data_IF_187883682584
#
_entry.id   IF_187883682584
#
_cell.length_a   1.000
_cell.length_b   1.000
_cell.length_c   1.000
_cell.angle_alpha   90.00
_cell.angle_beta   90.00
_cell.angle_gamma   90.00
#
_symmetry.space_group_name_H-M   'P 1'
#
loop_
_entity.id
_entity.type
_entity.pdbx_description
1 polymer ?
#
# COMPACT_ATOMS: atom_id res chain seq x y z
N UNK A 1 -15.95 7.62 -13.04
CA UNK A 1 -15.73 6.42 -12.53
C UNK A 1 -16.14 5.24 -13.10
N UNK A 2 -14.93 4.82 -13.96
CA UNK A 2 -14.97 3.61 -15.09
C UNK A 2 -15.69 2.47 -14.69
N UNK A 3 -16.56 1.98 -12.98
CA UNK A 3 -16.73 0.89 -13.25
C UNK A 3 -18.68 1.19 -12.97
N UNK A 4 -19.23 2.18 -13.43
CA UNK A 4 -20.38 2.26 -13.62
C UNK A 4 -20.69 1.84 -14.45
N UNK A 5 -20.10 1.35 -15.64
CA UNK A 5 -21.11 0.53 -17.23
C UNK A 5 -20.10 -0.62 -17.05
N UNK A 6 -19.68 -0.95 -15.82
CA UNK A 6 -19.46 -2.44 -15.43
C UNK A 6 -20.87 -3.05 -15.10
N UNK A 7 -21.63 -4.27 -15.46
CA UNK A 7 -22.33 -5.11 -14.45
C UNK A 7 -21.94 -5.45 -13.45
N UNK A 8 -23.26 -5.17 -12.33
CA UNK A 8 -23.33 -5.60 -11.17
C UNK A 8 -22.27 -6.34 -10.53
N UNK A 9 -22.76 -8.07 -11.27
CA UNK A 9 -22.27 -9.28 -11.17
C UNK A 9 -20.88 -9.08 -10.81
N UNK A 10 -20.18 -8.87 -12.76
CA UNK A 10 -18.71 -8.31 -12.57
C UNK A 10 -18.01 -7.76 -11.62
N UNK A 11 -18.88 -6.69 -11.82
CA UNK A 11 -17.93 -5.54 -10.24
C UNK A 11 -17.91 -6.05 -9.24
N UNK A 12 -19.03 -6.77 -8.94
CA UNK A 12 -19.33 -7.25 -7.40
C UNK A 12 -17.38 -8.31 -7.45
N UNK A 13 -17.64 -9.35 -8.44
CA UNK A 13 -16.25 -9.99 -8.84
C UNK A 13 -15.12 -9.80 -8.65
N UNK A 14 -15.26 -8.52 -9.20
CA UNK A 14 -13.85 -7.40 -9.25
C UNK A 14 -13.46 -7.10 -8.24
N UNK A 15 -13.88 -6.74 -7.25
CA UNK A 15 -14.00 -6.11 -5.56
C UNK A 15 -13.92 -7.28 -4.99
N UNK A 16 -14.35 -8.28 -4.92
CA UNK A 16 -14.21 -9.41 -4.46
C UNK A 16 -12.16 -9.82 -4.73
N UNK A 17 -11.76 -10.50 -5.79
CA UNK A 17 -10.65 -10.13 -5.85
C UNK A 17 -9.38 -8.91 -5.96
N UNK A 18 -9.57 -8.16 -6.09
CA UNK A 18 -8.93 -6.94 -5.39
C UNK A 18 -8.95 -6.59 -4.48
N UNK A 19 -9.90 -7.36 -3.55
CA UNK A 19 -9.87 -7.15 -2.32
C UNK A 19 -8.95 -8.24 -1.63
N UNK A 20 -8.85 -8.93 -2.41
CA UNK A 20 -7.61 -10.31 -2.04
C UNK A 20 -6.67 -10.24 -2.23
N UNK A 21 -5.97 -9.61 -3.59
CA UNK A 21 -4.85 -9.24 -4.14
C UNK A 21 -4.08 -7.71 -2.75
N UNK A 22 -5.11 -6.65 -2.50
CA UNK A 22 -4.48 -6.01 -1.49
C UNK A 22 -3.93 -6.83 -0.13
N UNK A 23 -5.02 -7.29 0.24
CA UNK A 23 -4.62 -8.25 1.59
C UNK A 23 -3.63 -9.07 0.89
N UNK A 24 -3.30 -9.68 0.43
CA UNK A 24 -2.13 -10.29 0.03
C UNK A 24 -0.64 -9.21 0.04
N UNK A 25 -1.11 -8.33 -0.97
CA UNK A 25 0.17 -7.44 -1.00
C UNK A 25 0.54 -6.60 0.40
N UNK A 26 -0.30 -6.42 0.69
CA UNK A 26 -0.25 -5.65 2.04
C UNK A 26 0.18 -6.52 3.72
N UNK A 27 -0.06 -7.69 3.55
CA UNK A 27 0.18 -8.61 4.31
C UNK A 27 1.89 -9.52 3.74
N UNK A 28 2.09 -9.34 2.58
CA UNK A 28 3.74 -9.31 1.92
C UNK A 28 4.84 -8.07 2.79
N UNK A 29 3.98 -7.19 2.19
CA UNK A 29 4.45 -5.71 2.93
C UNK A 29 5.04 -5.55 4.73
N UNK A 30 3.72 -6.20 4.95
CA UNK A 30 4.06 -6.42 6.41
C UNK A 30 5.22 -7.31 7.25
N UNK A 31 5.04 -8.60 6.28
CA UNK A 31 6.16 -9.35 7.03
C UNK A 31 7.38 -8.68 6.47
N UNK A 32 7.68 -8.18 5.32
CA UNK A 32 8.83 -6.94 4.86
C UNK A 32 9.41 -6.25 6.54
N UNK A 33 8.55 -5.65 7.00
CA UNK A 33 8.42 -4.37 8.13
C UNK A 33 8.85 -5.06 9.01
N UNK A 34 8.14 -6.87 9.38
CA UNK A 34 8.61 -7.33 10.62
C UNK A 34 9.95 -7.64 10.68
N UNK A 35 10.55 -8.28 9.27
CA UNK A 35 11.86 -8.78 9.17
C UNK A 35 13.08 -7.04 9.55
N UNK A 36 12.34 -6.22 9.43
CA UNK A 36 13.17 -4.94 9.51
C UNK A 36 13.06 -4.46 11.15
N UNK A 37 12.00 -4.35 11.64
CA UNK A 37 11.89 -4.10 12.88
C UNK A 37 11.81 -4.75 14.05
N UNK A 38 11.80 -6.28 14.26
CA UNK A 38 11.09 -7.26 15.12
C UNK A 38 12.46 -8.15 15.43
N UNK A 39 12.58 -8.68 16.47
CA UNK A 39 13.78 -9.46 16.67
C UNK A 39 13.46 -11.09 15.90
N UNK A 40 14.68 -11.52 15.52
CA UNK A 40 14.99 -12.89 14.96
C UNK A 40 14.80 -14.07 15.98
N UNK A 41 13.48 -14.33 16.02
CA UNK A 41 13.15 -15.10 16.90
C UNK A 41 12.06 -16.57 16.72
N UNK A 42 12.04 -17.59 16.88
CA UNK A 42 10.84 -18.65 16.63
C UNK A 42 9.79 -18.19 16.73
N UNK A 43 9.17 -16.71 16.92
CA UNK A 43 7.42 -16.26 17.14
C UNK A 43 7.41 -15.48 16.02
N UNK A 44 8.14 -14.76 15.01
CA UNK A 44 8.69 -14.37 14.51
C UNK A 44 8.58 -15.22 12.93
N UNK A 45 9.01 -16.25 13.36
CA UNK A 45 9.27 -17.28 12.59
C UNK A 45 7.99 -18.02 12.08
N UNK A 46 7.15 -17.82 12.77
CA UNK A 46 5.91 -18.87 13.19
C UNK A 46 5.00 -17.92 12.10
N UNK A 47 4.93 -16.06 12.88
CA UNK A 47 4.01 -15.23 12.62
C UNK A 47 3.83 -15.35 10.36
N UNK A 48 5.47 -15.26 10.31
CA UNK A 48 5.84 -15.53 8.80
C UNK A 48 5.55 -16.53 8.06
N UNK A 49 5.41 -17.70 8.71
CA UNK A 49 4.96 -18.87 8.02
C UNK A 49 3.48 -18.82 7.87
N UNK A 50 2.75 -18.70 9.04
CA UNK A 50 1.30 -18.44 8.57
C UNK A 50 0.91 -17.17 7.54
N UNK A 51 1.01 -15.74 7.38
CA UNK A 51 1.15 -15.10 6.85
C UNK A 51 2.04 -15.37 5.38
N UNK A 52 2.52 -16.22 5.11
CA UNK A 52 2.99 -16.41 3.55
C UNK A 52 1.75 -17.67 3.49
N UNK A 53 1.34 -18.76 4.10
CA UNK A 53 0.75 -19.43 3.79
C UNK A 53 -1.00 -18.56 3.63
N UNK A 54 -1.48 -17.99 3.90
CA UNK A 54 -2.26 -16.87 4.05
C UNK A 54 -2.34 -16.13 2.90
N UNK A 55 -0.91 -15.60 2.49
CA UNK A 55 -0.89 -14.93 0.48
C UNK A 55 -1.10 -16.19 -0.19
N UNK A 56 -0.78 -17.49 -0.09
CA UNK A 56 -1.07 -18.11 -1.24
C UNK A 56 -1.78 -18.42 -1.61
N UNK A 57 -2.80 -18.95 -0.26
CA UNK A 57 -4.39 -19.38 -0.27
C UNK A 57 -4.83 -17.83 -1.00
N UNK A 58 -4.56 -16.73 -0.78
CA UNK A 58 -5.32 -15.68 -1.70
C UNK A 58 -4.62 -15.17 -3.20
N UNK A 59 -3.66 -15.97 -3.26
CA UNK A 59 -2.94 -15.64 -4.76
C UNK A 59 -3.79 -16.90 -5.43
N UNK A 60 -4.11 -18.34 -5.06
CA UNK A 60 -4.62 -19.21 -5.59
C UNK A 60 -5.69 -19.44 -6.25
N UNK A 61 -6.67 -18.43 -5.03
CA UNK A 61 -7.81 -18.56 -5.74
C UNK A 61 -8.38 -17.27 -6.36
N UNK A 62 -7.38 -16.06 -6.53
CA UNK A 62 -7.68 -15.33 -7.84
C UNK A 62 -7.31 -15.48 -8.76
N UNK A 63 -6.19 -16.85 -8.84
CA UNK A 63 -6.05 -16.92 -10.20
C UNK A 63 -7.17 -17.79 -10.43
N UNK A 64 -7.49 -19.01 -10.18
CA UNK A 64 -8.88 -19.89 -10.09
C UNK A 64 -10.05 -18.92 -10.76
N UNK A 65 -10.14 -17.51 -10.37
CA UNK A 65 -11.40 -16.85 -10.58
C UNK A 65 -11.55 -15.95 -11.67
N UNK A 66 -9.82 -15.54 -12.14
CA UNK A 66 -9.50 -13.93 -12.79
C UNK A 66 -10.17 -14.83 -14.30
N UNK A 67 -10.50 -16.32 -14.68
CA UNK A 67 -10.71 -16.58 -15.81
C UNK A 67 -12.47 -16.48 -16.37
N UNK A 68 -13.13 -16.31 -14.83
CA UNK A 68 -14.66 -15.81 -14.97
C UNK A 68 -15.13 -14.35 -15.11
N UNK A 69 -13.95 -13.43 -15.38
CA UNK A 69 -13.60 -12.17 -15.60
C UNK A 69 -13.80 -11.94 -16.96
N UNK A 70 -14.59 -10.72 -17.26
CA UNK A 70 -14.13 -10.27 -18.95
C UNK A 70 -14.66 -8.75 -19.00
N UNK A 71 -13.95 -8.20 -19.85
CA UNK A 71 -13.69 -7.06 -20.60
C UNK A 71 -12.45 -6.22 -19.44
N UNK A 72 -13.07 -4.72 -18.83
CA UNK A 72 -11.86 -3.95 -18.26
C UNK A 72 -11.38 -5.15 -17.10
N UNK A 73 -12.68 -5.14 -16.23
CA UNK A 73 -12.09 -6.12 -14.91
C UNK A 73 -11.24 -7.51 -14.94
N UNK A 74 -11.30 -8.11 -16.20
CA UNK A 74 -10.31 -8.48 -16.33
C UNK A 74 -8.96 -8.55 -16.74
N UNK A 75 -8.63 -7.48 -17.48
CA UNK A 75 -7.16 -6.66 -17.40
C UNK A 75 -7.02 -6.04 -16.12
N UNK A 76 -7.98 -5.58 -15.27
CA UNK A 76 -7.52 -4.73 -14.15
C UNK A 76 -6.97 -5.81 -13.25
N UNK A 77 -7.81 -7.19 -13.27
CA UNK A 77 -6.99 -8.07 -12.01
C UNK A 77 -6.42 -9.22 -12.37
N UNK A 78 -5.53 -9.20 -13.68
CA UNK A 78 -4.89 -9.96 -14.32
C UNK A 78 -3.51 -9.05 -14.28
N UNK A 79 -3.85 -7.54 -14.19
CA UNK A 79 -2.19 -6.91 -14.31
C UNK A 79 -1.89 -6.64 -12.92
N UNK A 80 -3.16 -6.14 -12.09
CA UNK A 80 -3.06 -6.48 -10.45
C UNK A 80 -2.16 -7.98 -9.62
N UNK A 81 -3.06 -9.06 -10.62
CA UNK A 81 -2.59 -10.75 -9.91
C UNK A 81 -1.35 -10.45 -9.89
N UNK A 82 -0.67 -10.25 -11.67
CA UNK A 82 0.66 -10.40 -11.91
C UNK A 82 1.48 -9.29 -10.53
N UNK A 83 1.48 -8.44 -11.00
CA UNK A 83 2.42 -7.43 -10.18
C UNK A 83 2.50 -7.82 -8.97
N UNK A 84 1.14 -8.07 -8.08
CA UNK A 84 0.96 -8.99 -6.90
C UNK A 84 1.64 -10.11 -6.33
N UNK A 85 1.82 -11.41 -7.22
CA UNK A 85 2.77 -12.50 -7.00
C UNK A 85 3.91 -12.21 -7.39
N UNK A 86 4.00 -11.56 -8.17
CA UNK A 86 6.16 -10.49 -8.16
C UNK A 86 6.38 -10.75 -7.04
N UNK A 87 5.55 -9.72 -6.25
CA UNK A 87 6.04 -8.61 -5.36
C UNK A 87 5.89 -9.73 -4.46
N UNK A 88 4.99 -10.20 -3.97
CA UNK A 88 4.80 -11.45 -2.68
C UNK A 88 6.22 -12.56 -2.58
N UNK A 89 6.09 -13.05 -4.12
CA UNK A 89 7.07 -14.44 -4.54
C UNK A 89 8.55 -13.81 -3.51
N UNK A 90 8.84 -12.09 -3.67
CA UNK A 90 10.27 -11.60 -3.96
C UNK A 90 10.18 -11.06 -2.48
N UNK A 91 8.99 -10.89 -1.60
CA UNK A 91 9.30 -10.20 -0.35
C UNK A 91 9.16 -11.36 0.41
N UNK A 92 8.30 -12.53 0.83
CA UNK A 92 8.36 -13.79 1.24
C UNK A 92 9.22 -14.55 0.97
N UNK A 93 10.35 -15.11 0.01
CA UNK A 93 11.70 -15.99 -0.26
C UNK A 93 12.69 -15.09 0.61
N UNK A 94 12.85 -14.24 0.92
CA UNK A 94 14.01 -13.25 1.55
C UNK A 94 13.95 -12.97 2.89
N UNK A 95 12.70 -13.61 3.25
CA UNK A 95 12.90 -13.01 4.58
C UNK A 95 14.20 -12.91 5.73
N UNK A 96 14.65 -14.35 5.61
CA UNK A 96 16.00 -14.46 6.65
C UNK A 96 17.21 -13.60 5.85
N UNK A 97 17.39 -13.25 4.83
CA UNK A 97 18.30 -12.40 4.17
C UNK A 97 17.65 -10.85 4.72
N UNK A 98 16.90 -10.71 4.37
CA UNK A 98 15.82 -9.16 4.95
C UNK A 98 16.20 -8.80 6.65
N UNK A 99 16.19 -9.86 7.07
CA UNK A 99 16.67 -9.68 8.84
C UNK A 99 17.99 -9.49 8.95
N UNK A 100 18.87 -10.36 7.96
CA UNK A 100 20.28 -10.36 8.10
C UNK A 100 20.83 -8.65 7.99
N UNK A 101 20.43 -8.21 6.39
CA UNK A 101 20.54 -7.16 6.16
C UNK A 101 19.92 -5.80 7.28
N UNK A 102 18.50 -5.76 7.80
CA UNK A 102 18.28 -5.36 8.54
C UNK A 102 18.97 -4.99 10.27
N UNK A 103 19.66 -6.08 10.39
CA UNK A 103 20.44 -6.21 11.90
C UNK A 103 21.51 -5.49 11.31
N UNK A 104 22.16 -5.26 9.88
CA UNK A 104 23.51 -4.85 9.76
C UNK A 104 23.25 -3.50 9.44
N UNK A 105 22.25 -3.15 9.45
CA UNK A 105 21.88 -1.99 9.06
C UNK A 105 22.53 -1.53 7.35
N UNK A 106 22.08 -2.36 6.37
CA UNK A 106 22.23 -2.29 5.08
C UNK A 106 21.35 -2.52 4.60
N UNK A 107 21.13 -2.07 3.13
CA UNK A 107 19.92 -2.02 2.25
C UNK A 107 19.82 -2.85 1.43
N UNK A 108 18.61 -4.02 1.32
CA UNK A 108 18.30 -5.22 0.39
C UNK A 108 18.78 -4.69 -0.72
N UNK A 109 19.67 -5.96 -0.88
CA UNK A 109 19.68 -5.84 -2.73
C UNK A 109 18.64 -5.80 -3.51
N UNK A 110 17.96 -5.28 -4.75
CA UNK A 110 17.46 -5.28 -5.38
C UNK A 110 15.78 -4.46 -5.06
N UNK A 111 15.82 -3.58 -4.05
CA UNK A 111 14.89 -2.84 -3.66
C UNK A 111 14.32 -1.85 -4.25
N UNK A 112 15.42 -1.14 -5.23
CA UNK A 112 15.27 -0.32 -6.38
C UNK A 112 14.65 -0.87 -7.47
N UNK A 113 14.72 -2.29 -7.77
CA UNK A 113 13.85 -2.90 -8.82
C UNK A 113 12.70 -3.10 -8.46
N UNK A 114 12.19 -3.57 -6.91
CA UNK A 114 11.07 -3.52 -6.71
C UNK A 114 9.90 -1.86 -6.78
N UNK A 115 11.03 -0.67 -6.12
CA UNK A 115 10.38 0.57 -6.80
C UNK A 115 9.94 0.75 -7.84
N UNK A 116 10.81 0.24 -8.68
CA UNK A 116 10.59 0.72 -10.59
C UNK A 116 9.47 0.12 -10.70
N UNK A 117 9.37 -1.61 -10.77
CA UNK A 117 8.19 -2.56 -10.43
C UNK A 117 6.59 -1.90 -10.17
N UNK A 118 7.00 -1.58 -8.82
CA UNK A 118 5.89 -0.87 -8.82
C UNK A 118 5.19 0.48 -9.11
N UNK A 119 6.17 1.24 -9.44
CA UNK A 119 5.76 2.55 -10.40
C UNK A 119 5.45 2.21 -11.91
N UNK A 120 5.93 1.05 -12.39
CA UNK A 120 5.41 0.38 -14.01
C UNK A 120 3.69 -0.33 -13.40
N UNK A 121 3.60 -0.60 -12.43
CA UNK A 121 2.45 -0.97 -11.84
C UNK A 121 1.09 0.08 -11.94
N UNK A 122 1.55 1.01 -11.23
CA UNK A 122 1.10 2.13 -10.91
C UNK A 122 0.76 2.77 -12.42
N UNK A 123 1.64 2.98 -13.36
CA UNK A 123 1.21 3.72 -14.47
C UNK A 123 0.78 3.16 -15.08
N UNK A 124 0.82 1.68 -15.39
CA UNK A 124 -0.06 0.94 -16.40
C UNK A 124 -1.79 0.98 -16.36
N UNK A 125 -1.78 0.64 -15.00
CA UNK A 125 -3.00 0.90 -14.54
C UNK A 125 -3.70 1.92 -14.87
N UNK A 126 -2.95 3.42 -14.68
CA UNK A 126 -3.76 4.31 -14.71
C UNK A 126 -3.85 4.80 -16.81
N UNK A 127 -3.21 4.22 -17.11
CA UNK A 127 -3.50 4.19 -18.63
C UNK A 127 -4.70 3.03 -18.98
N UNK A 128 -5.22 1.95 -17.93
CA UNK A 128 -6.34 1.35 -18.05
C UNK A 128 -7.67 1.38 -17.81
N UNK A 129 -7.91 2.72 -16.91
CA UNK A 129 -8.22 3.28 -16.49
C UNK A 129 -9.09 4.55 -16.66
N UNK A 130 -10.61 4.57 -17.24
CA UNK A 130 -11.11 5.70 -18.03
C UNK A 130 -11.07 7.05 -16.11
N UNK A 131 -10.48 8.02 -15.80
CA UNK A 131 -10.53 8.54 -15.15
C UNK A 131 -10.23 8.07 -13.71
N UNK A 132 -10.25 9.47 -13.30
CA UNK A 132 -9.49 9.19 -11.85
C UNK A 132 -10.82 9.12 -10.40
N UNK A 133 -10.28 8.21 -10.07
CA UNK A 133 -10.82 7.68 -8.63
C UNK A 133 -9.70 7.67 -7.21
N UNK A 134 -10.77 7.57 -5.98
CA UNK A 134 -9.87 8.10 -5.00
C UNK A 134 -8.62 6.76 -4.68
N UNK A 135 -8.41 5.79 -5.68
CA UNK A 135 -7.24 4.71 -5.05
C UNK A 135 -6.46 5.13 -6.37
N UNK A 136 -6.76 5.77 -7.26
CA UNK A 136 -5.81 6.16 -8.11
C UNK A 136 -5.39 7.16 -7.67
N UNK A 137 -5.77 8.64 -7.05
CA UNK A 137 -5.17 9.43 -6.38
C UNK A 137 -4.42 8.88 -5.70
N UNK A 138 -4.79 8.27 -4.63
CA UNK A 138 -3.85 7.80 -3.63
C UNK A 138 -2.08 6.56 -4.30
N UNK A 139 -2.20 5.91 -5.44
CA UNK A 139 -1.34 5.32 -6.30
C UNK A 139 -0.61 6.71 -7.17
N UNK A 140 -1.06 7.35 -7.42
CA UNK A 140 -0.73 8.68 -8.26
C UNK A 140 0.35 9.52 -7.31
N UNK A 141 -0.27 9.66 -5.85
CA UNK A 141 0.65 10.19 -4.99
C UNK A 141 1.98 9.44 -4.25
N UNK A 142 1.60 8.10 -4.51
CA UNK A 142 3.09 7.32 -4.03
C UNK A 142 3.80 7.19 -5.09
N UNK A 143 3.67 7.05 -6.39
CA UNK A 143 4.41 6.74 -7.65
C UNK A 143 5.34 8.57 -7.85
N UNK A 144 4.62 9.43 -7.18
CA UNK A 144 5.34 10.97 -7.37
C UNK A 144 6.18 11.04 -6.02
N UNK A 145 6.14 10.83 -4.86
CA UNK A 145 7.22 10.25 -3.76
C UNK A 145 8.24 9.14 -4.43
N UNK A 146 8.24 8.29 -4.95
CA UNK A 146 8.95 7.62 -5.36
C UNK A 146 9.93 8.28 -6.59
N UNK A 147 8.82 8.55 -7.33
CA UNK A 147 10.09 9.51 -8.57
C UNK A 147 10.82 10.71 -8.27
N UNK A 148 9.96 11.12 -6.63
CA UNK A 148 10.84 12.69 -6.20
C UNK A 148 11.68 11.59 -5.44
N UNK A 149 11.94 10.85 -4.85
CA UNK A 149 13.52 10.36 -3.87
C UNK A 149 14.54 9.57 -5.20
N UNK A 150 13.91 8.87 -5.86
CA UNK A 150 14.70 8.41 -6.96
C UNK A 150 15.53 9.70 -7.88
N UNK A 151 14.98 10.28 -7.93
CA UNK A 151 16.00 11.60 -8.23
C UNK A 151 16.63 12.25 -7.98
N UNK A 152 16.59 12.20 -6.07
CA UNK A 152 17.39 12.74 -5.30
C UNK A 152 18.71 11.31 -5.06
N UNK A 153 18.43 10.03 -5.34
CA UNK A 153 20.20 9.41 -4.98
C UNK A 153 20.92 9.45 -6.61
N UNK A 154 20.60 10.42 -6.97
CA UNK A 154 21.54 10.92 -8.12
C UNK A 154 22.68 11.41 -7.48
N UNK A 155 24.01 11.01 -7.34
CA UNK A 155 25.22 12.08 -7.44
C UNK A 155 25.35 12.93 -7.24
N UNK A 156 24.74 13.50 -8.43
CA UNK A 156 25.08 15.28 -8.58
C UNK A 156 23.05 15.83 -8.25
N UNK A 157 23.05 16.50 -7.27
CA UNK A 157 21.99 16.98 -6.64
C UNK A 157 22.17 18.40 -7.11
N UNK A 158 21.60 18.67 -7.98
CA UNK A 158 20.96 20.02 -8.70
C UNK A 158 20.03 21.25 -8.46
N UNK A 159 20.17 22.44 -8.35
CA UNK A 159 18.99 22.95 -7.60
C UNK A 159 17.68 22.33 -8.53
N UNK A 160 17.86 22.24 -10.06
CA UNK A 160 16.62 21.60 -10.46
C UNK A 160 16.10 20.13 -10.32
N UNK A 161 17.05 19.43 -9.81
CA UNK A 161 16.33 18.22 -9.12
C UNK A 161 15.40 18.86 -7.69
N UNK A 162 16.28 19.93 -6.97
CA UNK A 162 15.39 19.49 -5.71
C UNK A 162 14.29 20.66 -5.53
N UNK A 163 14.00 21.36 -6.71
CA UNK A 163 13.09 21.81 -7.17
C UNK A 163 11.73 21.12 -7.89
N UNK A 164 12.19 19.90 -8.75
CA UNK A 164 12.07 18.78 -8.99
C UNK A 164 11.11 18.20 -7.71
N UNK A 165 11.90 17.64 -6.67
CA UNK A 165 11.60 17.11 -5.77
C UNK A 165 9.84 17.37 -4.73
N UNK A 166 10.66 18.90 -5.08
CA UNK A 166 9.74 19.63 -4.06
C UNK A 166 8.27 20.00 -4.70
N UNK A 167 8.31 20.08 -5.95
CA UNK A 167 7.46 20.43 -6.95
C UNK A 167 6.02 18.27 -6.47
N UNK A 168 6.92 17.68 -6.59
CA UNK A 168 6.23 16.18 -6.87
C UNK A 168 5.92 16.21 -5.69
N UNK A 169 6.59 16.20 -4.06
CA UNK A 169 6.10 16.07 -2.93
C UNK A 169 5.18 17.02 -2.63
N UNK A 170 4.46 17.92 -3.10
CA UNK A 170 3.46 19.11 -3.10
C UNK A 170 2.57 18.84 -3.75
N UNK A 171 2.87 18.13 -5.12
CA UNK A 171 1.41 17.67 -5.54
C UNK A 171 0.53 15.84 -4.92
N UNK A 172 1.86 15.41 -4.36
CA UNK A 172 1.75 14.28 -3.42
C UNK A 172 0.90 14.10 -2.71
N UNK A 173 0.79 15.85 -1.47
CA UNK A 173 0.71 16.60 -0.52
C UNK A 173 -0.76 16.57 -0.68
N UNK A 174 -0.91 17.47 -1.78
CA UNK A 174 -2.41 17.62 -2.09
C UNK A 174 -3.61 16.59 -2.25
N UNK A 175 -2.47 15.67 -2.69
CA UNK A 175 -3.42 14.35 -3.96
C UNK A 175 -3.76 13.48 -2.57
N UNK A 176 -3.12 13.49 -0.93
CA UNK A 176 -3.31 12.63 0.05
C UNK A 176 -4.13 13.59 0.80
N UNK A 177 -4.36 14.46 0.39
CA UNK A 177 -5.97 15.59 1.14
C UNK A 177 -7.25 15.46 0.55
N UNK A 178 -7.90 14.73 0.04
CA UNK A 178 -9.43 14.53 -0.85
C UNK A 178 -10.33 14.97 -0.62
N UNK A 179 -10.28 15.25 1.02
CA UNK A 179 -11.31 16.22 2.02
C UNK A 179 -12.38 15.09 2.35
N UNK A 180 -13.52 15.28 3.00
CA UNK A 180 -14.23 14.09 3.66
C UNK A 180 -15.39 14.31 2.59
N UNK A 181 -16.02 15.20 1.84
CA UNK A 181 -17.05 15.41 0.96
C UNK A 181 -16.46 14.41 -0.04
N UNK A 182 -15.44 14.22 -0.45
CA UNK A 182 -15.19 13.72 -1.81
C UNK A 182 -14.95 11.49 -1.47
N UNK A 183 -14.36 11.35 -0.11
CA UNK A 183 -14.34 10.10 0.57
C UNK A 183 -15.37 9.65 0.61
N UNK A 184 -16.91 10.61 0.90
CA UNK A 184 -17.88 9.77 1.26
C UNK A 184 -18.51 9.64 -0.33
N UNK A 185 -18.50 10.83 -1.02
CA UNK A 185 -19.31 10.52 -2.43
C UNK A 185 -18.45 9.59 -3.28
N UNK A 186 -16.93 8.86 -2.85
CA UNK A 186 -16.65 7.66 -4.09
C UNK A 186 -17.34 6.92 -2.79
N UNK A 187 -17.07 6.42 -1.52
CA UNK A 187 -17.49 5.11 -1.41
C UNK A 187 -18.76 4.97 -1.14
N UNK A 188 -20.17 5.82 -1.35
CA UNK A 188 -21.37 5.54 -1.57
C UNK A 188 -21.63 5.16 -2.83
N UNK A 189 -20.96 5.84 -3.48
CA UNK A 189 -20.86 5.34 -5.34
C UNK A 189 -20.34 3.98 -5.87
N UNK A 190 -19.13 3.62 -4.85
CA UNK A 190 -18.57 2.39 -5.11
C UNK A 190 -19.03 0.82 -4.75
N UNK A 191 -19.57 1.09 -3.07
CA UNK A 191 -20.60 0.36 -2.32
C UNK A 191 -21.55 0.34 -3.19
N UNK A 192 -22.86 1.70 -3.35
CA UNK A 192 -23.80 1.37 -4.50
C UNK A 192 -23.72 0.46 -5.53
N UNK A 193 -22.64 0.42 -5.80
CA UNK A 193 -22.58 -0.37 -7.36
C UNK A 193 -22.20 -2.22 -6.67
N UNK A 194 -22.28 -2.15 -5.78
CA UNK A 194 -21.75 -3.44 -4.84
C UNK A 194 -23.32 -4.24 -5.06
N UNK A 195 -24.39 -3.88 -4.85
CA UNK A 195 -25.78 -4.05 -4.87
C UNK A 195 -26.09 -5.13 -3.56
N UNK A 196 -25.40 -4.53 -2.74
CA UNK A 196 -25.67 -5.21 -1.06
C UNK A 196 -26.88 -5.15 -0.24
N UNK A 197 -27.42 -5.65 0.35
CA UNK A 197 -28.63 -5.46 1.22
C UNK A 197 -28.52 -4.12 1.81
N UNK A 198 -29.59 -3.10 1.81
CA UNK A 198 -29.55 -1.64 1.95
C UNK A 198 -28.66 -1.43 3.56
N UNK A 199 -29.33 -2.29 4.39
CA UNK A 199 -28.48 -2.62 5.57
C UNK A 199 -26.74 -2.85 5.66
N UNK A 200 -26.29 -3.73 4.81
CA UNK A 200 -24.95 -3.64 4.50
C UNK A 200 -24.10 -3.32 3.81
N UNK A 201 -24.77 -2.36 3.11
CA UNK A 201 -24.54 -1.29 1.81
C UNK A 201 -23.81 0.32 2.91
N UNK A 202 -25.17 0.66 3.78
CA UNK A 202 -24.91 1.40 4.86
C UNK A 202 -23.95 1.27 5.77
N UNK A 203 -23.75 -0.45 6.33
CA UNK A 203 -22.33 -0.38 7.14
C UNK A 203 -21.50 -0.31 6.47
N UNK A 204 -20.82 -0.98 5.41
CA UNK A 204 -20.05 -0.74 4.64
C UNK A 204 -19.42 0.66 4.24
N UNK A 205 -20.54 0.81 3.69
CA UNK A 205 -19.95 2.49 3.18
C UNK A 205 -19.69 3.64 4.45
N UNK A 206 -20.43 3.33 5.36
CA UNK A 206 -19.65 4.10 6.74
C UNK A 206 -18.19 3.24 7.01
N UNK A 207 -18.16 2.30 7.22
CA UNK A 207 -16.37 1.47 7.84
C UNK A 207 -15.80 2.40 6.59
N UNK A 208 -16.24 2.09 5.26
CA UNK A 208 -14.83 2.52 3.99
C UNK A 208 -14.72 4.23 4.52
N UNK A 209 -15.48 4.86 4.59
CA UNK A 209 -15.28 6.27 4.63
C UNK A 209 -14.43 6.59 6.01
N UNK A 210 -14.59 5.71 6.83
CA UNK A 210 -13.44 5.88 8.42
C UNK A 210 -11.83 5.13 7.85
N UNK A 211 -12.05 3.47 6.87
CA UNK A 211 -11.15 3.15 6.43
C UNK A 211 -10.12 3.97 5.16
N UNK A 212 -10.56 4.30 4.31
CA UNK A 212 -10.32 5.49 3.61
C UNK A 212 -9.29 7.01 4.35
N UNK A 213 -10.24 7.24 5.08
CA UNK A 213 -9.98 8.81 5.57
C UNK A 213 -8.40 8.38 6.65
N UNK A 214 -8.67 7.39 7.08
CA UNK A 214 -7.51 6.75 7.99
C UNK A 214 -5.87 6.26 6.89
N UNK A 215 -6.23 5.76 5.22
CA UNK A 215 -5.97 5.14 4.38
C UNK A 215 -4.70 6.59 4.23
N UNK A 216 -5.64 7.66 3.70
CA UNK A 216 -5.17 8.93 3.10
C UNK A 216 -4.45 9.58 4.37
N UNK A 217 -4.90 9.60 5.83
CA UNK A 217 -3.80 10.51 6.38
C UNK A 217 -2.86 9.79 6.87
N UNK A 218 -2.38 8.57 6.66
CA UNK A 218 -1.31 7.68 6.81
C UNK A 218 -0.27 7.73 5.61
N UNK A 219 -0.32 8.30 4.10
CA UNK A 219 -0.24 8.62 2.92
C UNK A 219 0.36 10.50 3.02
N UNK A 220 -0.96 11.28 3.52
CA UNK A 220 -0.32 12.78 3.99
C UNK A 220 0.72 12.39 4.72
N UNK A 221 0.45 11.84 6.25
CA UNK A 221 2.20 12.08 6.59
C UNK A 221 2.97 11.30 6.34
N UNK A 222 3.24 10.62 6.02
CA UNK A 222 4.46 10.28 4.36
C UNK A 222 5.03 11.76 3.79
N UNK A 223 4.02 11.88 2.84
CA UNK A 223 4.14 12.90 2.12
C UNK A 223 4.75 13.93 2.77
N UNK A 224 4.36 14.63 4.49
CA UNK A 224 4.92 15.47 4.99
C UNK A 224 6.00 15.49 6.36
N UNK A 225 5.97 14.03 6.06
CA UNK A 225 7.76 13.58 6.20
C UNK A 225 8.72 14.34 5.66
N UNK A 226 8.67 13.88 4.09
CA UNK A 226 9.51 13.85 3.03
C UNK A 226 9.75 16.10 2.99
N UNK A 227 8.88 16.39 3.20
CA UNK A 227 8.66 17.63 3.22
C UNK A 227 9.73 18.51 4.09
N UNK A 228 9.50 17.84 5.54
CA UNK A 228 10.32 17.94 6.57
C UNK A 228 11.93 17.80 6.22
N UNK A 229 11.76 16.94 5.62
CA UNK A 229 13.87 15.98 5.47
C UNK A 229 14.34 17.03 4.35
N UNK A 230 13.53 17.12 3.25
CA UNK A 230 14.22 18.55 2.53
C UNK A 230 14.30 19.62 3.06
N UNK A 231 13.28 20.46 4.15
CA UNK A 231 13.49 21.29 4.73
C UNK A 231 15.05 21.87 5.23
N UNK A 232 15.49 20.16 5.70
CA UNK A 232 16.33 20.36 7.15
C UNK A 232 17.27 20.35 5.87
N UNK A 233 17.66 19.48 4.84
CA UNK A 233 18.53 19.42 3.70
C UNK A 233 19.39 20.93 3.31
N UNK A 234 17.95 21.88 3.53
CA UNK A 234 18.33 23.17 3.13
C UNK A 234 18.91 23.84 3.97
N UNK A 235 18.52 23.61 5.01
CA UNK A 235 18.66 24.33 6.66
C UNK A 235 19.88 24.09 6.61
N UNK A 236 20.77 22.60 6.41
CA UNK A 236 22.04 22.31 6.54
C UNK A 236 22.90 22.88 5.61
N UNK A 237 22.39 23.22 4.42
CA UNK A 237 23.23 24.35 3.20
C UNK A 237 23.49 25.30 3.55
N UNK A 238 23.19 26.36 4.74
CA UNK A 238 22.99 27.34 5.05
C UNK A 238 23.22 27.11 6.76
N UNK A 239 23.66 26.31 7.24
CA UNK A 239 24.21 26.32 9.09
C UNK A 239 25.01 24.94 9.30
N UNK A 240 25.81 25.15 10.33
CA UNK A 240 26.78 24.54 10.61
C UNK A 240 25.67 23.61 11.35
N UNK A 241 25.53 22.49 11.64
CA UNK A 241 25.62 21.62 12.27
C UNK A 241 26.25 20.45 12.75
N UNK A 242 25.99 20.37 14.49
CA UNK A 242 26.67 19.63 14.72
C UNK A 242 26.53 17.98 14.55
N UNK A 243 27.32 16.92 14.88
CA UNK A 243 27.55 15.62 14.28
C UNK A 243 26.42 14.89 15.73
N UNK A 244 26.24 15.95 16.62
CA UNK A 244 25.59 15.08 17.89
C UNK A 244 23.65 15.99 17.48
N UNK A 245 23.79 16.90 16.60
CA UNK A 245 21.77 17.48 15.98
C UNK A 245 22.22 16.71 15.11
N UNK A 246 22.46 16.41 14.14
CA UNK A 246 22.61 15.30 12.70
C UNK A 246 22.13 13.84 13.55
N UNK A 247 22.88 13.28 14.03
CA UNK A 247 22.51 12.46 14.51
C UNK A 247 21.15 12.18 15.44
N UNK A 248 20.76 13.40 16.46
CA UNK A 248 19.36 13.15 16.52
C UNK A 248 18.39 13.56 16.07
N UNK A 249 18.76 14.17 14.76
CA UNK A 249 17.18 14.17 14.02
C UNK A 249 17.76 13.29 12.99
N UNK A 250 18.46 12.40 12.72
CA UNK A 250 18.78 10.62 11.65
C UNK A 250 17.69 9.92 12.88
N UNK A 251 17.64 9.72 14.04
CA UNK A 251 17.24 9.24 14.82
C UNK A 251 15.23 9.30 15.14
N UNK A 252 15.52 10.82 15.32
CA UNK A 252 13.63 11.32 15.27
C UNK A 252 13.28 10.99 13.90
N UNK A 253 13.63 11.02 12.92
CA UNK A 253 12.89 11.05 11.33
C UNK A 253 13.00 8.75 11.21
N UNK A 254 14.13 8.12 11.80
CA UNK A 254 13.84 7.03 11.65
C UNK A 254 12.79 6.31 12.41
N UNK A 255 12.49 7.10 13.67
CA UNK A 255 11.49 6.79 14.88
C UNK A 255 10.06 6.88 14.07
N UNK A 256 9.71 8.31 13.65
CA UNK A 256 8.78 8.81 12.60
C UNK A 256 8.28 8.00 11.61
N UNK A 257 9.45 7.49 10.66
CA UNK A 257 9.37 6.82 9.81
C UNK A 257 8.51 5.69 10.04
N UNK A 258 9.00 5.11 10.71
CA UNK A 258 8.69 3.50 11.08
C UNK A 258 7.25 3.47 11.84
N UNK A 259 6.96 4.60 12.61
CA UNK A 259 5.68 4.59 12.76
C UNK A 259 4.80 4.90 11.31
N UNK A 260 4.77 5.35 10.86
CA UNK A 260 4.22 5.87 9.96
C UNK A 260 4.02 4.88 8.60
N UNK A 261 4.91 4.00 8.74
CA UNK A 261 4.76 2.78 7.73
C UNK A 261 3.91 1.84 7.89
N UNK A 262 4.43 1.62 9.75
CA UNK A 262 2.92 0.66 10.51
C UNK A 262 1.66 0.82 10.07
N UNK A 263 1.64 2.56 10.11
CA UNK A 263 -0.18 2.96 10.03
C UNK A 263 -0.05 2.77 8.78
N UNK A 264 0.46 3.47 7.56
CA UNK A 264 0.21 2.54 6.44
C UNK A 264 0.07 0.86 5.95
N UNK A 265 0.62 0.49 6.30
CA UNK A 265 0.25 -1.01 6.27
C UNK A 265 -0.70 -1.63 7.00
N UNK A 266 -0.82 -1.02 8.16
CA UNK A 266 -1.81 -1.47 9.31
C UNK A 266 -3.39 -0.90 8.61
N UNK A 267 -3.49 0.97 8.29
CA UNK A 267 -5.25 1.03 7.41
C UNK A 267 -5.06 0.38 6.21
N UNK A 268 -3.92 0.24 5.39
CA UNK A 268 -4.46 -0.32 4.10
C UNK A 268 -5.22 -1.74 4.22
N UNK A 269 -3.89 -2.96 4.86
CA UNK A 269 -4.60 -4.18 5.70
C UNK A 269 -6.34 -3.86 6.36
N UNK A 270 -6.49 -3.13 7.28
CA UNK A 270 -7.81 -3.14 7.55
C UNK A 270 -9.24 -2.13 6.67
N UNK A 271 -8.75 -1.59 5.83
CA UNK A 271 -9.61 -1.45 4.76
C UNK A 271 -10.21 -2.42 3.81
N UNK A 272 -9.12 -3.09 3.54
CA UNK A 272 -9.01 -4.86 2.64
C UNK A 272 -10.17 -5.55 2.98
N UNK A 273 -9.50 -5.43 4.64
CA UNK A 273 -10.12 -6.91 5.49
C UNK A 273 -11.62 -6.68 5.20
N UNK A 274 -11.56 -5.24 5.97
CA UNK A 274 -13.30 -4.87 6.16
C UNK A 274 -14.16 -5.19 4.95
N UNK A 275 -13.82 -5.07 3.88
CA UNK A 275 -14.13 -5.13 2.59
C UNK A 275 -14.33 -6.79 2.05
N UNK A 276 -13.70 -7.47 2.55
CA UNK A 276 -13.09 -9.17 2.74
C UNK A 276 -14.08 -9.28 3.18
N UNK A 277 -14.38 -9.23 4.37
CA UNK A 277 -15.87 -9.63 5.66
C UNK A 277 -16.89 -9.46 5.11
N UNK A 278 -17.02 -8.47 4.66
CA UNK A 278 -18.52 -7.96 3.40
C UNK A 278 -18.91 -8.55 2.56
N UNK A 279 -17.89 -9.19 1.73
CA UNK A 279 -18.14 -9.65 0.86
C UNK A 279 -17.56 -11.19 0.29
N UNK A 280 -16.79 -11.63 0.99
CA UNK A 280 -16.04 -13.06 1.04
C UNK A 280 -15.90 -13.35 2.65
N UNK A 281 -16.56 -13.59 3.32
CA UNK A 281 -16.92 -13.87 4.54
C UNK A 281 -16.13 -15.28 4.90
N UNK A 282 -16.21 -16.24 4.15
CA UNK A 282 -15.54 -17.53 3.77
C UNK A 282 -14.46 -17.64 4.09
N UNK A 283 -13.57 -16.55 3.17
CA UNK A 283 -12.29 -16.86 3.00
C UNK A 283 -11.90 -15.57 4.21
N UNK A 284 -12.35 -15.00 4.36
CA UNK A 284 -11.93 -14.27 5.63
C UNK A 284 -12.21 -14.26 7.24
N UNK A 285 -13.01 -14.99 7.39
CA UNK A 285 -13.41 -16.04 8.88
C UNK A 285 -13.04 -17.11 9.15
N UNK A 286 -12.15 -17.79 8.13
CA UNK A 286 -12.10 -19.02 8.45
C UNK A 286 -10.32 -19.16 9.20
N UNK A 287 -9.93 -17.85 9.13
CA UNK A 287 -8.71 -17.88 10.38
C UNK A 287 -9.09 -18.34 11.33
N UNK A 288 -10.61 -18.16 12.33
CA UNK A 288 -10.39 -18.23 13.58
C UNK A 288 -10.94 -19.84 14.10
N UNK A 289 -10.81 -20.43 13.27
CA UNK A 289 -11.56 -21.48 13.67
C UNK A 289 -10.93 -23.11 13.44
N UNK A 290 -9.68 -22.72 13.73
CA UNK A 290 -8.46 -24.10 14.17
C UNK A 290 -8.29 -24.10 15.74
N UNK A 291 -9.05 -23.34 16.20
CA UNK A 291 -9.15 -23.75 17.95
C UNK A 291 -10.58 -24.13 18.75
N UNK A 292 -11.01 -25.08 18.46
CA UNK A 292 -11.72 -25.20 19.30
C UNK A 292 -12.24 -26.44 19.31
N UNK A 293 -11.33 -27.81 19.01
CA UNK A 293 -11.64 -29.03 19.00
C UNK A 293 -10.37 -29.95 19.86
N UNK A 294 -10.10 -30.16 21.10
CA UNK A 294 -9.28 -30.68 22.11
C UNK A 294 -10.39 -31.02 23.06
#
# INVERSE_FOLDING_TARGET
MWYKSVNKVQFRSYVRQDTRLNVAYWTATKVVQMCELQANDTSLEHQITQMDTRVASLLNTVNEEVTKQNGLTKHLIQHQLEYTKSYCANALANTSQRVTYAQSGLEMPGEKEQIAKEMAFIKERADMIPGDDLLEEYDRAIYLMYQAVGALDSDNQTDELRAGFKKRIAAAFDLMTPGFSKIQRQCNEYIGHLYLSPAKSLALTNQQIVDYSNMFSAGFALARLYRIIMKVVEDQDSEAWTQSALARFQKDITERSNAIQTRLIESNLVRANNMGYALDPELFHHNNTSKSAA
#
